data_IF_654577690081
#
_entry.id   IF_654577690081
#
_cell.length_a   1.000
_cell.length_b   1.000
_cell.length_c   1.000
_cell.angle_alpha   90.00
_cell.angle_beta   90.00
_cell.angle_gamma   90.00
#
_symmetry.space_group_name_H-M   'P 1'
#
loop_
_entity.id
_entity.type
_entity.pdbx_description
1 polymer ?
#
# COMPACT_ATOMS: atom_id res chain seq x y z
N UNK A 1 12.92 45.40 50.21
CA UNK A 1 12.45 44.99 49.36
C UNK A 1 10.97 45.45 48.84
N UNK A 2 10.15 45.27 49.43
CA UNK A 2 8.63 46.21 49.56
C UNK A 2 9.01 47.63 48.95
N UNK A 3 10.14 48.78 49.09
CA UNK A 3 9.85 49.67 48.51
C UNK A 3 10.54 49.86 46.97
N UNK A 4 11.04 48.32 46.74
CA UNK A 4 11.47 48.36 45.20
C UNK A 4 9.97 48.18 44.03
N UNK A 5 8.48 47.07 44.97
CA UNK A 5 7.68 46.60 44.77
C UNK A 5 7.03 48.04 44.66
N UNK A 6 6.61 49.13 45.49
CA UNK A 6 6.06 50.17 45.66
C UNK A 6 6.41 50.81 44.45
N UNK A 7 7.78 50.92 44.14
CA UNK A 7 8.34 52.13 43.41
C UNK A 7 8.09 51.27 41.73
N UNK A 8 8.03 49.87 41.23
CA UNK A 8 7.48 48.94 40.38
C UNK A 8 6.12 49.82 40.26
N UNK A 9 5.40 49.76 41.06
CA UNK A 9 3.58 50.28 40.94
C UNK A 9 3.00 51.69 40.50
N UNK A 10 4.66 52.50 40.46
CA UNK A 10 4.14 54.08 39.76
C UNK A 10 3.14 53.63 38.24
N UNK A 11 2.03 54.49 38.24
CA UNK A 11 1.26 54.32 37.27
C UNK A 11 2.13 54.07 35.49
N UNK A 12 3.32 55.12 35.98
CA UNK A 12 3.72 54.95 34.52
C UNK A 12 4.49 53.45 34.17
N UNK A 13 5.26 52.85 35.00
CA UNK A 13 5.36 51.70 34.88
C UNK A 13 4.57 50.66 35.01
N UNK A 14 3.74 50.42 35.59
CA UNK A 14 2.30 50.03 35.24
C UNK A 14 1.64 50.04 33.63
N UNK A 15 2.10 51.08 33.20
CA UNK A 15 1.35 51.71 32.20
C UNK A 15 2.11 50.74 30.98
N UNK A 16 3.51 50.88 31.04
CA UNK A 16 4.90 50.39 30.33
C UNK A 16 4.78 48.78 30.08
N UNK A 17 4.48 48.00 31.23
CA UNK A 17 4.41 46.69 31.33
C UNK A 17 3.03 46.57 30.44
N UNK A 18 2.04 46.96 30.43
CA UNK A 18 0.78 46.33 29.88
C UNK A 18 0.65 46.51 27.99
N UNK A 19 1.53 48.03 28.20
CA UNK A 19 1.73 48.00 26.70
C UNK A 19 2.73 47.26 25.84
N UNK A 20 3.63 46.70 26.32
CA UNK A 20 4.96 45.83 26.14
C UNK A 20 4.20 44.43 25.95
N UNK A 21 3.05 44.60 27.23
CA UNK A 21 2.71 42.84 27.08
C UNK A 21 1.67 42.54 25.97
N UNK A 22 0.77 43.97 26.02
CA UNK A 22 -0.10 43.50 24.60
C UNK A 22 0.57 43.41 23.14
N UNK A 23 1.76 44.20 22.85
CA UNK A 23 2.20 44.33 21.81
C UNK A 23 2.54 43.20 21.62
N UNK A 24 3.40 41.97 22.52
CA UNK A 24 3.90 40.93 22.64
C UNK A 24 2.62 39.70 22.19
N UNK A 25 1.41 40.06 22.89
CA UNK A 25 0.22 39.25 22.22
C UNK A 25 -0.09 39.50 21.07
N UNK A 26 0.09 40.70 20.11
CA UNK A 26 -0.59 41.00 19.07
C UNK A 26 0.76 40.46 18.14
N UNK A 27 2.08 40.56 18.60
CA UNK A 27 3.25 39.57 17.58
C UNK A 27 2.52 38.48 17.93
N UNK A 28 2.38 37.86 18.89
CA UNK A 28 1.97 36.30 19.01
C UNK A 28 0.97 36.47 17.89
N UNK A 29 -0.25 36.76 17.73
CA UNK A 29 -1.35 36.59 17.01
C UNK A 29 -0.98 37.09 15.20
N UNK A 30 0.06 37.99 15.16
CA UNK A 30 0.73 38.00 13.98
C UNK A 30 1.92 36.90 13.58
N UNK A 31 2.02 36.36 14.49
CA UNK A 31 2.74 34.94 14.52
C UNK A 31 2.30 33.59 13.78
N UNK A 32 1.30 34.01 14.82
CA UNK A 32 0.00 32.62 14.70
C UNK A 32 -0.57 33.15 13.06
N UNK A 33 -0.92 34.04 13.06
CA UNK A 33 -2.12 34.29 11.28
C UNK A 33 -0.29 33.79 10.23
N UNK A 34 0.43 34.44 10.00
CA UNK A 34 1.66 34.03 9.26
C UNK A 34 2.19 33.12 9.01
N UNK A 35 2.60 32.76 10.15
CA UNK A 35 3.44 31.42 10.09
C UNK A 35 2.45 29.85 10.33
N UNK A 36 1.98 29.84 11.69
CA UNK A 36 1.86 28.74 12.26
C UNK A 36 0.38 28.64 11.36
N UNK A 37 -0.47 29.44 11.47
CA UNK A 37 -1.94 29.13 10.65
C UNK A 37 -1.51 28.45 8.30
N UNK A 38 -0.36 29.30 8.65
CA UNK A 38 -0.14 28.90 6.68
C UNK A 38 0.96 27.35 6.96
N UNK A 39 1.30 27.01 7.87
CA UNK A 39 2.13 25.64 7.98
C UNK A 39 1.11 24.46 8.62
N UNK A 40 0.70 24.03 7.29
CA UNK A 40 -0.08 23.02 7.47
C UNK A 40 0.65 21.23 7.48
N UNK A 41 0.17 20.23 8.07
CA UNK A 41 0.55 19.00 7.98
C UNK A 41 -0.68 18.31 8.00
N UNK A 42 -0.35 17.03 7.02
CA UNK A 42 -1.25 15.69 7.32
C UNK A 42 -0.39 15.06 7.62
N UNK A 43 -0.51 13.61 8.22
CA UNK A 43 -0.26 12.32 8.31
C UNK A 43 -1.15 11.25 7.32
N UNK A 44 -0.22 10.85 6.31
CA UNK A 44 -0.71 9.44 5.92
C UNK A 44 -0.14 8.47 6.53
N UNK A 45 -1.05 7.24 6.66
CA UNK A 45 -0.87 6.21 7.45
C UNK A 45 -1.46 5.18 6.13
N UNK A 46 -0.47 4.41 5.93
CA UNK A 46 -0.46 2.99 4.80
C UNK A 46 -1.08 1.83 5.60
N UNK A 47 -2.01 0.81 4.93
CA UNK A 47 -2.63 -0.10 5.57
C UNK A 47 -3.16 -0.94 4.78
N UNK A 48 -2.07 -1.56 4.55
CA UNK A 48 -2.33 -2.77 3.09
C UNK A 48 -1.37 -3.70 3.46
N UNK A 49 -1.53 -5.15 2.89
CA UNK A 49 -0.09 -6.05 2.85
C UNK A 49 0.72 -5.12 1.91
N UNK A 50 1.78 -5.59 2.71
CA UNK A 50 3.28 -4.96 1.99
C UNK A 50 3.82 -3.48 1.84
N UNK A 51 2.89 -2.66 2.76
CA UNK A 51 3.40 -1.40 3.04
C UNK A 51 4.99 -1.54 4.17
N UNK A 52 4.79 -2.61 4.74
CA UNK A 52 5.36 -2.86 5.81
C UNK A 52 6.95 -3.43 5.27
N UNK A 53 7.35 -3.60 3.88
CA UNK A 53 8.04 -4.17 3.00
C UNK A 53 8.22 -3.19 2.29
N UNK A 54 8.09 -2.31 2.37
CA UNK A 54 7.87 -1.37 1.06
C UNK A 54 7.61 -1.40 -0.28
N UNK A 55 6.76 -2.04 -0.26
CA UNK A 55 5.76 -2.33 -1.66
C UNK A 55 4.45 -1.80 -2.02
N UNK A 56 3.86 -1.83 -2.73
CA UNK A 56 2.69 -1.14 -3.20
C UNK A 56 1.71 -2.53 -3.47
N UNK A 57 0.70 -2.05 -3.54
CA UNK A 57 -0.61 -3.12 -3.76
C UNK A 57 -0.59 -4.55 -4.66
N UNK A 58 -0.27 -3.45 -5.76
CA UNK A 58 0.43 -4.25 -7.16
C UNK A 58 1.73 -5.20 -7.04
N UNK A 59 2.29 -4.95 -5.90
CA UNK A 59 3.97 -5.72 -5.55
C UNK A 59 4.89 -4.68 -6.34
N UNK A 60 4.54 -3.43 -6.89
CA UNK A 60 5.75 -2.64 -6.97
C UNK A 60 6.35 -2.09 -6.06
N UNK A 61 7.53 -1.74 -6.23
CA UNK A 61 8.15 -0.40 -4.86
C UNK A 61 7.53 0.61 -4.51
N UNK A 62 7.58 0.93 -3.46
CA UNK A 62 7.19 2.28 -2.97
C UNK A 62 7.92 3.17 -3.13
N UNK A 63 7.34 4.10 -4.00
CA UNK A 63 8.13 5.68 -3.97
C UNK A 63 7.48 6.60 -3.11
N UNK A 64 8.37 7.31 -2.18
CA UNK A 64 7.81 8.44 -1.51
C UNK A 64 7.83 9.73 -2.44
N UNK A 65 8.25 9.83 -3.20
CA UNK A 65 8.18 10.91 -4.47
C UNK A 65 6.58 11.21 -4.98
N UNK A 66 5.99 10.04 -5.12
CA UNK A 66 4.78 9.85 -6.07
C UNK A 66 3.71 10.88 -5.02
N UNK A 67 3.75 11.42 -3.97
CA UNK A 67 3.11 12.17 -2.99
C UNK A 67 3.76 13.50 -3.92
N UNK A 68 4.49 13.68 -4.19
CA UNK A 68 4.66 15.15 -5.23
C UNK A 68 5.24 15.02 -6.45
N UNK A 69 4.45 14.19 -6.76
CA UNK A 69 3.88 13.65 -8.57
C UNK A 69 3.60 15.02 -8.76
N UNK A 70 4.19 15.40 -10.28
CA UNK A 70 3.73 16.90 -10.92
C UNK A 70 2.26 16.03 -11.63
N UNK A 71 1.64 15.16 -11.68
CA UNK A 71 0.34 15.22 -11.74
C UNK A 71 -0.77 15.00 -10.83
N UNK A 72 0.27 14.70 -9.46
CA UNK A 72 -0.56 14.52 -8.40
C UNK A 72 -0.82 15.96 -7.90
N UNK A 73 0.06 17.09 -7.80
CA UNK A 73 0.61 18.72 -7.56
C UNK A 73 -0.89 19.09 -8.86
N UNK A 74 -0.37 19.12 -9.70
CA UNK A 74 -1.38 19.89 -11.12
C UNK A 74 -2.99 19.27 -10.19
N UNK A 75 -3.51 18.29 -10.24
CA UNK A 75 -4.64 17.75 -9.71
C UNK A 75 -4.62 18.49 -8.34
N UNK A 76 -3.88 18.39 -7.32
CA UNK A 76 -4.04 19.22 -6.05
C UNK A 76 -4.55 20.91 -6.33
N UNK A 77 -3.60 21.37 -7.20
CA UNK A 77 -3.44 22.91 -7.43
C UNK A 77 -5.13 23.77 -8.52
N UNK A 78 -5.54 22.95 -8.87
CA UNK A 78 -6.85 22.88 -9.68
C UNK A 78 -8.27 23.65 -9.27
N UNK A 79 -8.20 23.83 -7.95
CA UNK A 79 -9.22 23.88 -7.00
C UNK A 79 -8.82 25.44 -6.11
N UNK A 80 -7.53 25.86 -6.58
CA UNK A 80 -7.04 27.05 -5.79
C UNK A 80 -7.70 28.18 -6.44
N UNK A 81 -7.50 29.59 -5.59
CA UNK A 81 -8.07 30.85 -6.56
C UNK A 81 -6.76 31.29 -7.01
N UNK A 82 -5.68 30.54 -6.30
CA UNK A 82 -4.08 30.93 -7.57
C UNK A 82 -3.88 29.95 -8.06
N UNK A 83 -4.42 29.18 -9.30
CA UNK A 83 -4.10 27.74 -10.03
C UNK A 83 -2.62 28.56 -10.96
N UNK A 84 -2.46 29.85 -10.88
CA UNK A 84 -1.40 29.84 -11.34
C UNK A 84 0.05 29.66 -11.26
N UNK A 85 0.07 28.79 -10.09
CA UNK A 85 1.16 28.24 -9.09
C UNK A 85 1.62 27.19 -10.12
N UNK A 86 3.59 27.09 -10.34
CA UNK A 86 4.17 26.35 -11.06
C UNK A 86 4.17 25.41 -10.27
N UNK A 87 4.45 24.54 -10.76
CA UNK A 87 4.06 23.22 -10.25
C UNK A 87 5.40 22.34 -9.59
N UNK A 88 6.85 22.81 -10.30
CA UNK A 88 8.25 22.44 -9.38
C UNK A 88 8.38 23.36 -8.24
N UNK A 89 7.82 24.55 -8.44
CA UNK A 89 7.88 25.41 -7.15
C UNK A 89 7.01 25.13 -6.25
N UNK A 90 5.31 24.73 -6.23
CA UNK A 90 4.79 24.03 -5.35
C UNK A 90 5.56 22.44 -4.74
N UNK A 91 5.94 21.94 -5.57
CA UNK A 91 6.73 21.08 -5.36
C UNK A 91 7.92 20.99 -4.07
N UNK A 92 8.66 22.17 -4.43
CA UNK A 92 10.04 22.49 -3.75
C UNK A 92 9.09 23.12 -1.98
N UNK A 93 8.07 23.43 -2.08
CA UNK A 93 7.24 23.94 -0.39
C UNK A 93 6.34 22.90 -0.01
N UNK A 94 6.47 21.63 -1.03
CA UNK A 94 5.96 20.17 0.17
C UNK A 94 7.24 19.36 0.82
N UNK A 95 7.24 19.06 2.30
CA UNK A 95 8.30 18.19 2.48
C UNK A 95 7.51 16.74 3.14
N UNK A 96 8.38 15.89 2.96
CA UNK A 96 7.30 14.48 3.11
C UNK A 96 8.83 14.14 4.08
N UNK A 97 8.23 13.62 5.45
CA UNK A 97 8.64 13.12 6.45
C UNK A 97 8.38 11.70 7.00
N UNK A 98 9.30 10.90 7.13
CA UNK A 98 8.90 9.52 7.60
C UNK A 98 8.39 9.65 9.27
N UNK A 99 7.50 9.09 9.82
CA UNK A 99 7.21 8.76 11.17
C UNK A 99 7.50 7.57 11.61
N UNK A 100 8.69 7.35 12.61
CA UNK A 100 9.57 6.38 12.91
C UNK A 100 8.89 6.49 14.53
N UNK A 101 8.38 5.27 14.91
CA UNK A 101 8.10 5.05 16.36
C UNK A 101 9.33 4.83 16.93
N UNK A 102 9.17 5.54 18.63
CA UNK A 102 10.26 5.38 19.61
C UNK A 102 10.89 3.74 19.57
N UNK A 103 9.59 3.27 19.62
CA UNK A 103 9.90 1.52 19.74
C UNK A 103 10.72 0.87 18.24
N UNK A 104 10.43 1.62 17.24
CA UNK A 104 11.24 1.19 15.74
C UNK A 104 12.50 1.50 16.14
N UNK A 105 12.84 2.55 16.34
CA UNK A 105 13.90 3.26 16.28
C UNK A 105 15.16 2.36 17.26
N UNK A 106 14.26 2.15 18.34
CA UNK A 106 15.50 1.41 19.70
C UNK A 106 15.11 0.37 19.33
N UNK A 107 14.56 -0.48 18.68
CA UNK A 107 14.79 -1.54 17.73
C UNK A 107 15.94 -2.09 16.55
N UNK A 108 15.80 -1.23 15.48
CA UNK A 108 17.11 -0.15 14.74
C UNK A 108 18.19 -0.30 15.31
N UNK A 109 18.48 0.51 16.34
CA UNK A 109 19.61 0.81 17.20
C UNK A 109 20.36 -0.38 18.04
N UNK A 110 19.52 -1.10 18.16
CA UNK A 110 19.55 -1.97 19.33
C UNK A 110 20.18 -3.23 18.06
N UNK A 111 19.68 -3.64 16.90
CA UNK A 111 20.22 -4.72 15.70
C UNK A 111 21.21 -3.94 15.14
N UNK A 112 21.82 -2.88 15.18
CA UNK A 112 22.81 -2.10 14.70
C UNK A 112 23.75 -2.33 15.81
N UNK A 113 23.37 -2.77 17.17
CA UNK A 113 24.45 -2.90 17.86
C UNK A 113 25.12 -4.17 17.84
N UNK A 114 24.07 -4.90 17.65
CA UNK A 114 24.35 -6.05 17.37
C UNK A 114 24.70 -7.12 16.27
N UNK A 115 25.49 -6.12 15.48
CA UNK A 115 25.54 -6.34 14.12
C UNK A 115 24.73 -6.58 13.37
N UNK A 116 23.45 -6.52 13.67
CA UNK A 116 22.51 -7.34 12.40
C UNK A 116 21.89 -6.74 11.53
N UNK A 117 21.67 -6.43 10.42
CA UNK A 117 21.48 -5.98 9.22
C UNK A 117 19.65 -5.72 9.62
N UNK A 118 19.46 -4.41 9.88
CA UNK A 118 17.83 -4.26 10.46
C UNK A 118 17.30 -2.98 9.39
N UNK A 119 16.11 -3.62 8.54
CA UNK A 119 15.88 -2.98 7.44
C UNK A 119 14.31 -2.20 7.99
N UNK A 120 14.02 -0.88 7.93
CA UNK A 120 12.65 -0.60 8.59
C UNK A 120 12.41 0.39 7.66
N UNK A 121 10.55 -0.33 6.98
CA UNK A 121 10.17 0.70 6.18
C UNK A 121 9.30 1.40 6.82
N UNK A 122 8.91 2.75 6.80
CA UNK A 122 8.01 3.31 7.12
C UNK A 122 6.45 3.43 6.63
N UNK A 123 5.59 3.25 7.51
CA UNK A 123 4.19 3.24 6.95
C UNK A 123 3.58 4.11 6.92
N UNK A 124 4.38 5.03 7.78
CA UNK A 124 3.62 6.34 8.65
C UNK A 124 4.35 7.64 7.90
N UNK A 125 3.27 8.90 7.29
CA UNK A 125 4.37 9.78 7.16
C UNK A 125 3.77 10.76 7.23
N UNK A 126 4.29 12.02 7.36
CA UNK A 126 4.21 13.86 7.63
C UNK A 126 4.45 14.56 6.03
N UNK A 127 3.16 15.41 5.58
CA UNK A 127 3.17 15.98 4.83
C UNK A 127 2.90 17.17 5.32
N UNK A 128 3.86 18.05 5.07
CA UNK A 128 4.40 19.34 5.19
C UNK A 128 3.79 20.66 4.06
N UNK A 129 3.59 21.73 4.40
CA UNK A 129 2.59 22.52 2.82
C UNK A 129 3.03 23.90 3.63
N UNK A 130 3.47 24.88 3.09
CA UNK A 130 3.50 25.75 3.61
C UNK A 130 3.37 27.23 2.58
N UNK A 131 2.43 27.52 2.52
CA UNK A 131 1.99 28.47 1.43
C UNK A 131 3.46 30.11 1.16
N UNK A 132 3.66 29.88 -0.08
CA UNK A 132 4.85 31.53 -0.17
C UNK A 132 3.91 32.73 0.24
N UNK A 133 3.09 33.07 -0.46
CA UNK A 133 2.58 34.54 0.25
C UNK A 133 2.03 34.30 1.78
N UNK A 134 2.62 34.92 2.49
CA UNK A 134 2.35 35.10 3.88
C UNK A 134 1.27 36.18 4.06
N UNK A 135 0.58 37.59 2.75
CA UNK A 135 0.32 38.37 3.06
C UNK A 135 -1.45 37.96 1.93
N UNK A 136 -1.24 36.57 1.56
CA UNK A 136 -2.52 36.54 0.41
C UNK A 136 -3.62 36.10 1.18
N UNK A 137 -4.59 35.37 1.06
CA UNK A 137 -5.80 34.16 1.62
C UNK A 137 -4.96 33.34 2.02
N UNK A 138 -5.33 32.69 2.58
CA UNK A 138 -4.60 31.02 3.19
C UNK A 138 -5.58 30.65 2.64
N UNK A 139 -4.92 29.65 1.61
CA UNK A 139 -5.35 28.06 1.10
C UNK A 139 -4.93 27.22 1.11
N UNK A 140 -3.67 27.03 2.84
CA UNK A 140 -3.01 25.78 3.29
C UNK A 140 -4.05 25.01 3.35
N UNK A 141 -5.09 24.99 3.68
CA UNK A 141 -5.97 23.82 3.62
C UNK A 141 -6.34 23.42 3.00
N UNK A 142 -6.92 24.49 2.00
CA UNK A 142 -7.51 23.73 0.86
C UNK A 142 -6.70 23.06 0.00
N UNK A 143 -5.06 23.43 0.03
CA UNK A 143 -4.29 22.80 -0.96
C UNK A 143 -3.76 21.49 0.08
N UNK A 144 -3.68 21.41 0.99
CA UNK A 144 -3.64 19.76 1.72
C UNK A 144 -4.86 18.85 1.49
N UNK A 145 -6.39 19.42 1.22
CA UNK A 145 -7.28 18.18 1.50
C UNK A 145 -7.01 17.91 -0.08
N UNK A 146 -7.50 19.15 -0.89
CA UNK A 146 -6.99 18.53 -2.42
C UNK A 146 -5.37 17.87 -2.96
N UNK A 147 -4.75 18.13 -2.28
CA UNK A 147 -3.17 16.98 -2.11
C UNK A 147 -3.99 15.81 -1.87
N UNK A 148 -4.50 15.41 -0.53
CA UNK A 148 -4.71 14.21 -0.07
C UNK A 148 -5.70 13.43 -1.08
N UNK A 149 -6.76 14.16 -1.72
CA UNK A 149 -8.14 13.61 -2.47
C UNK A 149 -7.24 13.18 -3.80
N UNK A 150 -5.99 14.02 -4.41
CA UNK A 150 -5.62 14.06 -5.45
C UNK A 150 -4.64 12.70 -5.79
N UNK A 151 -3.63 12.58 -4.50
CA UNK A 151 -3.15 11.32 -3.99
C UNK A 151 -3.32 10.32 -3.82
N UNK A 152 -4.48 10.37 -3.17
CA UNK A 152 -5.14 8.97 -3.06
C UNK A 152 -6.01 8.28 -4.22
N UNK A 153 -6.25 9.44 -5.48
CA UNK A 153 -7.20 9.30 -6.37
C UNK A 153 -5.42 8.16 -7.47
N UNK A 154 -4.51 8.99 -7.30
CA UNK A 154 -3.22 8.54 -8.03
C UNK A 154 -2.48 7.26 -7.80
N UNK A 155 -2.69 7.02 -6.31
CA UNK A 155 -2.09 5.84 -5.79
C UNK A 155 -3.51 4.53 -6.49
N UNK A 156 -4.35 5.01 -6.15
CA UNK A 156 -5.44 3.83 -6.71
C UNK A 156 -5.94 3.36 -7.36
N UNK A 157 -5.66 4.76 -8.75
CA UNK A 157 -5.44 4.79 -10.06
C UNK A 157 -4.40 3.70 -10.88
N UNK A 158 -2.92 3.76 -10.13
CA UNK A 158 -1.88 3.45 -10.40
C UNK A 158 -1.44 2.02 -9.59
N UNK A 159 -1.31 1.90 -8.21
CA UNK A 159 -1.14 1.03 -7.92
C UNK A 159 -2.35 -0.11 -7.22
N UNK A 160 -3.45 -0.02 -7.10
CA UNK A 160 -4.35 -1.12 -6.58
C UNK A 160 -4.57 -2.17 -7.52
N UNK A 161 -4.79 -3.61 -7.27
CA UNK A 161 -5.07 -4.38 -7.71
C UNK A 161 -5.67 -4.67 -8.93
N UNK A 162 -5.85 -4.99 -10.15
CA UNK A 162 -6.51 -5.09 -11.13
C UNK A 162 -7.34 -6.24 -11.35
N UNK A 163 -8.48 -6.06 -12.06
CA UNK A 163 -8.67 -7.79 -12.36
C UNK A 163 -8.87 -8.08 -13.47
N UNK A 164 -8.41 -7.46 -14.92
CA UNK A 164 -8.18 -7.60 -15.99
C UNK A 164 -8.23 -9.79 -16.52
N UNK A 165 -7.85 -10.33 -15.48
CA UNK A 165 -7.83 -12.05 -15.17
C UNK A 165 -9.59 -12.08 -15.31
N UNK A 166 -10.39 -11.26 -15.41
CA UNK A 166 -11.91 -11.51 -15.11
C UNK A 166 -12.42 -10.77 -16.93
N UNK A 167 -12.14 -10.20 -17.65
CA UNK A 167 -12.13 -9.32 -18.33
C UNK A 167 -12.32 -10.66 -19.87
N UNK A 168 -13.62 -10.76 -20.07
CA UNK A 168 -13.69 -11.42 -21.72
C UNK A 168 -15.00 -10.87 -22.31
N UNK A 169 -14.27 -10.92 -23.43
CA UNK A 169 -15.48 -9.95 -25.08
C UNK A 169 -15.70 -11.14 -25.76
N UNK A 170 -16.63 -11.62 -26.07
CA UNK A 170 -17.37 -12.18 -26.85
C UNK A 170 -16.10 -11.81 -28.40
N UNK A 171 -15.76 -12.50 -29.25
CA UNK A 171 -14.96 -12.41 -30.33
C UNK A 171 -12.96 -11.53 -30.43
N UNK A 172 -13.63 -11.69 -28.83
CA UNK A 172 -11.99 -11.22 -28.57
C UNK A 172 -10.61 -12.17 -29.13
N UNK A 173 -11.04 -13.33 -28.89
CA UNK A 173 -10.15 -14.71 -29.52
C UNK A 173 -10.60 -15.48 -30.61
N UNK A 174 -9.22 -15.52 -31.10
CA UNK A 174 -9.47 -15.99 -32.54
C UNK A 174 -9.84 -17.54 -32.76
N UNK A 175 -10.81 -18.19 -32.76
CA UNK A 175 -11.45 -19.34 -32.81
C UNK A 175 -11.41 -19.93 -34.51
N UNK A 176 -10.72 -19.16 -35.23
CA UNK A 176 -10.95 -19.72 -37.04
C UNK A 176 -10.40 -20.81 -37.39
N UNK A 177 -8.94 -20.98 -36.72
CA UNK A 177 -7.86 -21.85 -37.21
C UNK A 177 -7.95 -23.07 -35.61
N UNK A 178 -8.39 -22.97 -35.09
CA UNK A 178 -8.50 -24.16 -33.87
C UNK A 178 -10.02 -24.97 -33.78
N UNK A 179 -9.60 -25.91 -33.87
CA UNK A 179 -10.43 -27.54 -33.45
C UNK A 179 -11.19 -27.17 -32.06
N UNK A 180 -12.19 -27.68 -32.08
CA UNK A 180 -13.45 -27.62 -31.24
C UNK A 180 -12.75 -28.34 -29.52
N UNK A 181 -11.81 -28.89 -29.77
CA UNK A 181 -11.08 -29.81 -28.48
C UNK A 181 -10.62 -28.90 -27.80
N UNK A 182 -9.71 -27.53 -28.93
CA UNK A 182 -8.50 -26.49 -28.13
C UNK A 182 -9.48 -25.35 -28.02
N UNK A 183 -10.92 -24.95 -28.35
CA UNK A 183 -11.72 -24.04 -28.40
C UNK A 183 -11.78 -24.31 -26.64
N UNK A 184 -12.43 -25.49 -26.27
CA UNK A 184 -13.03 -26.03 -25.04
C UNK A 184 -11.64 -25.62 -23.91
N UNK A 185 -10.15 -26.02 -24.52
CA UNK A 185 -9.25 -26.05 -23.59
C UNK A 185 -8.78 -24.83 -23.17
N UNK A 186 -9.26 -23.75 -23.90
CA UNK A 186 -8.69 -22.03 -24.24
C UNK A 186 -9.73 -21.49 -23.09
N UNK A 187 -11.20 -22.24 -23.63
CA UNK A 187 -12.23 -21.37 -22.24
C UNK A 187 -11.72 -21.92 -21.13
N UNK A 188 -12.44 -22.93 -21.39
CA UNK A 188 -11.74 -23.37 -19.77
C UNK A 188 -10.93 -23.02 -18.79
N UNK A 189 -9.38 -23.20 -19.56
CA UNK A 189 -8.20 -22.06 -18.57
C UNK A 189 -8.85 -20.81 -18.39
N UNK A 190 -9.72 -19.76 -19.30
CA UNK A 190 -9.90 -18.93 -19.18
C UNK A 190 -10.65 -18.76 -17.66
N UNK A 191 -11.86 -19.59 -17.71
CA UNK A 191 -12.63 -19.89 -16.30
C UNK A 191 -12.21 -20.40 -15.04
N UNK A 192 -10.88 -21.63 -15.34
CA UNK A 192 -10.34 -21.73 -14.00
C UNK A 192 -9.32 -20.84 -13.69
N UNK A 193 -8.94 -19.87 -14.29
CA UNK A 193 -8.00 -18.19 -13.81
C UNK A 193 -9.06 -17.36 -13.36
N UNK A 194 -10.04 -17.26 -13.83
CA UNK A 194 -11.66 -16.21 -13.05
C UNK A 194 -11.87 -16.81 -11.69
N UNK A 195 -12.27 -18.09 -11.94
CA UNK A 195 -12.39 -18.51 -10.77
C UNK A 195 -11.44 -19.15 -9.77
N UNK A 196 -10.11 -19.17 -9.92
CA UNK A 196 -8.87 -19.38 -8.76
C UNK A 196 -8.79 -17.36 -8.31
N UNK A 197 -8.95 -16.83 -9.43
CA UNK A 197 -8.64 -15.41 -9.10
C UNK A 197 -10.28 -14.45 -8.00
N UNK A 198 -11.16 -15.47 -8.15
CA UNK A 198 -12.39 -15.35 -7.21
C UNK A 198 -12.15 -15.77 -5.89
N UNK A 199 -11.42 -16.72 -6.18
CA UNK A 199 -11.56 -17.67 -4.96
C UNK A 199 -10.64 -17.23 -3.49
N UNK A 200 -9.30 -16.56 -4.84
CA UNK A 200 -8.35 -16.01 -3.85
C UNK A 200 -8.56 -14.38 -3.03
N UNK A 201 -9.57 -13.97 -3.87
CA UNK A 201 -10.20 -12.44 -3.30
C UNK A 201 -11.65 -13.04 -1.91
N UNK A 202 -12.16 -13.65 -2.26
CA UNK A 202 -13.02 -14.51 -1.04
C UNK A 202 -12.43 -14.97 -0.09
N UNK A 203 -11.37 -15.50 -0.46
CA UNK A 203 -10.65 -16.30 0.92
C UNK A 203 -9.83 -14.52 1.54
N UNK A 204 -9.29 -13.63 0.95
CA UNK A 204 -8.95 -12.55 1.91
C UNK A 204 -10.05 -12.18 2.60
N UNK A 205 -11.20 -11.59 2.56
CA UNK A 205 -12.48 -11.15 2.86
C UNK A 205 -13.89 -11.80 2.63
N UNK A 206 -13.63 -12.80 3.08
CA UNK A 206 -15.15 -14.05 3.73
C UNK A 206 -16.67 -13.02 4.10
N UNK A 207 -16.72 -11.67 4.50
CA UNK A 207 -17.93 -10.77 5.47
C UNK A 207 -18.15 -10.07 4.19
N UNK A 208 -17.52 -9.78 3.07
CA UNK A 208 -17.68 -8.74 2.02
C UNK A 208 -19.17 -9.08 1.32
N UNK A 209 -19.78 -8.29 1.07
CA UNK A 209 -21.06 -7.94 0.59
C UNK A 209 -21.07 -6.77 -0.51
N UNK A 210 -22.01 -6.92 -1.66
CA UNK A 210 -21.68 -5.72 -2.62
C UNK A 210 -23.37 -4.79 -1.48
N UNK A 211 -23.43 -3.64 -2.25
CA UNK A 211 -24.71 -2.80 -1.80
C UNK A 211 -25.77 -3.66 -2.41
N UNK A 212 -25.93 -4.76 -3.64
CA UNK A 212 -26.68 -5.43 -3.90
C UNK A 212 -27.08 -6.66 -2.84
N UNK A 213 -26.28 -7.01 -1.98
CA UNK A 213 -26.17 -8.55 -1.01
C UNK A 213 -26.10 -9.35 -2.00
N UNK A 214 -25.24 -9.32 -2.80
CA UNK A 214 -24.37 -9.93 -3.64
C UNK A 214 -22.80 -10.49 -2.92
N UNK A 215 -22.00 -11.50 -2.75
CA UNK A 215 -20.97 -11.96 -2.55
C UNK A 215 -19.76 -12.12 -3.35
N UNK A 216 -18.56 -12.62 -3.12
CA UNK A 216 -17.53 -13.03 -4.01
C UNK A 216 -17.90 -14.74 -4.05
N UNK A 217 -18.48 -15.03 -3.49
CA UNK A 217 -18.75 -16.62 -2.92
C UNK A 217 -20.00 -16.88 -3.94
N UNK A 218 -21.09 -16.11 -3.63
CA UNK A 218 -21.87 -16.36 -5.60
C UNK A 218 -21.53 -16.32 -6.38
N UNK A 219 -20.56 -15.37 -6.64
CA UNK A 219 -19.34 -15.14 -7.75
C UNK A 219 -19.16 -16.31 -8.58
N UNK A 220 -18.23 -16.83 -7.27
CA UNK A 220 -17.37 -18.06 -7.91
C UNK A 220 -18.69 -19.06 -7.78
N UNK A 221 -19.48 -18.91 -7.31
CA UNK A 221 -20.63 -20.24 -7.57
C UNK A 221 -21.11 -20.05 -8.84
N UNK A 222 -21.45 -19.07 -9.62
CA UNK A 222 -21.63 -18.56 -10.74
C UNK A 222 -20.76 -19.16 -11.81
N UNK A 223 -19.83 -19.12 -11.62
CA UNK A 223 -18.39 -19.06 -12.46
C UNK A 223 -18.33 -20.94 -12.29
N UNK A 224 -18.03 -21.22 -11.31
CA UNK A 224 -18.30 -22.91 -11.34
C UNK A 224 -19.64 -23.36 -12.01
N UNK A 225 -20.88 -23.17 -11.80
CA UNK A 225 -21.80 -23.37 -12.77
C UNK A 225 -21.15 -23.49 -14.26
N UNK A 226 -21.01 -22.23 -15.03
CA UNK A 226 -20.59 -21.99 -16.05
C UNK A 226 -19.34 -23.10 -16.54
N UNK A 227 -18.69 -22.96 -15.69
CA UNK A 227 -17.50 -24.79 -16.49
C UNK A 227 -18.02 -26.04 -16.22
N UNK A 228 -18.82 -25.66 -14.86
CA UNK A 228 -19.77 -27.24 -14.81
C UNK A 228 -20.77 -27.65 -15.42
N UNK A 229 -21.40 -26.85 -15.92
CA UNK A 229 -22.21 -27.41 -16.96
C UNK A 229 -22.44 -26.81 -18.66
N UNK A 230 -22.28 -25.54 -18.66
CA UNK A 230 -22.40 -24.96 -19.90
C UNK A 230 -21.24 -25.47 -20.75
N UNK A 231 -19.83 -25.07 -20.00
CA UNK A 231 -18.48 -25.75 -21.04
C UNK A 231 -18.50 -27.40 -20.84
N UNK A 232 -18.94 -27.99 -19.92
CA UNK A 232 -19.12 -29.76 -19.71
C UNK A 232 -20.14 -30.27 -20.54
N UNK A 233 -21.19 -29.27 -21.42
CA UNK A 233 -22.12 -29.60 -21.73
C UNK A 233 -21.70 -29.74 -23.48
N UNK A 234 -20.97 -28.59 -23.64
CA UNK A 234 -20.20 -28.17 -25.06
C UNK A 234 -19.17 -29.76 -25.14
N UNK A 235 -17.99 -29.75 -24.22
CA UNK A 235 -17.25 -30.83 -24.15
C UNK A 235 -17.91 -32.21 -24.68
N UNK A 236 -19.33 -32.17 -24.11
CA UNK A 236 -20.05 -33.34 -24.06
C UNK A 236 -20.24 -34.20 -25.15
N UNK A 237 -20.93 -33.06 -25.81
CA UNK A 237 -21.10 -32.34 -27.31
C UNK A 237 -20.42 -33.07 -28.47
N UNK A 238 -19.04 -32.59 -28.04
CA UNK A 238 -17.86 -32.71 -29.22
C UNK A 238 -17.07 -33.97 -29.17
N UNK A 239 -17.42 -34.50 -27.88
CA UNK A 239 -16.23 -35.83 -27.51
C UNK A 239 -17.79 -36.91 -27.80
N UNK A 240 -18.88 -36.81 -27.59
CA UNK A 240 -19.61 -37.82 -27.97
C UNK A 240 -19.75 -38.07 -29.30
N UNK A 241 -19.55 -37.21 -30.37
CA UNK A 241 -19.99 -36.87 -31.49
C UNK A 241 -18.59 -37.20 -32.18
N UNK A 242 -17.43 -37.08 -31.40
CA UNK A 242 -16.29 -37.25 -32.53
C UNK A 242 -16.25 -35.54 -32.89
N UNK A 243 -16.82 -34.30 -33.03
CA UNK A 243 -16.68 -33.30 -33.73
C UNK A 243 -15.00 -32.55 -33.97
N UNK A 244 -15.02 -32.39 -35.31
CA UNK A 244 -13.68 -31.93 -35.35
C UNK A 244 -13.78 -31.12 -36.64
N UNK A 245 -12.89 -29.95 -36.55
CA UNK A 245 -12.85 -29.15 -37.78
C UNK A 245 -11.82 -29.53 -38.85
N UNK A 246 -11.05 -30.35 -38.49
CA UNK A 246 -9.78 -31.28 -38.83
C UNK A 246 -9.59 -32.64 -38.65
N UNK A 247 -10.29 -33.56 -38.34
CA UNK A 247 -10.15 -35.24 -37.87
C UNK A 247 -8.42 -35.70 -37.88
N UNK A 248 -7.70 -35.69 -39.36
CA UNK A 248 -6.57 -35.96 -39.22
C UNK A 248 -5.29 -35.54 -38.59
N UNK A 249 -5.60 -34.08 -38.77
CA UNK A 249 -5.11 -33.32 -37.41
C UNK A 249 -5.34 -33.73 -35.76
N UNK A 250 -6.98 -34.01 -35.46
CA UNK A 250 -6.83 -33.88 -34.46
C UNK A 250 -6.21 -35.42 -33.80
N UNK A 251 -6.79 -36.25 -34.75
CA UNK A 251 -6.21 -37.71 -34.53
C UNK A 251 -4.36 -37.60 -34.50
N UNK A 252 -3.94 -37.05 -35.11
CA UNK A 252 -2.37 -37.12 -35.11
C UNK A 252 -1.76 -35.97 -33.71
N UNK A 253 -2.62 -35.07 -33.47
CA UNK A 253 -2.00 -34.47 -32.07
C UNK A 253 -2.98 -35.44 -31.04
N UNK A 254 -3.44 -35.84 -30.77
CA UNK A 254 -4.06 -36.89 -29.66
C UNK A 254 -3.39 -38.24 -29.64
N UNK A 255 -2.66 -38.54 -30.56
CA UNK A 255 -1.72 -39.54 -31.03
C UNK A 255 -0.22 -39.11 -30.13
N UNK A 256 0.42 -37.96 -30.80
CA UNK A 256 1.35 -36.78 -30.23
C UNK A 256 1.43 -36.65 -28.36
N UNK A 257 0.00 -36.65 -28.07
CA UNK A 257 -0.09 -36.07 -26.65
C UNK A 257 0.04 -37.74 -25.85
N UNK A 258 -0.77 -38.71 -26.42
CA UNK A 258 -0.60 -39.95 -25.71
C UNK A 258 0.94 -39.99 -25.48
N UNK A 259 1.80 -40.24 -26.59
CA UNK A 259 3.26 -40.43 -27.03
C UNK A 259 3.85 -39.35 -26.10
N UNK A 260 3.74 -38.27 -25.63
CA UNK A 260 4.91 -37.24 -25.01
C UNK A 260 4.31 -37.31 -23.32
N UNK A 261 3.06 -37.80 -23.37
CA UNK A 261 2.61 -38.12 -21.72
C UNK A 261 3.34 -39.50 -21.28
N UNK A 262 3.01 -40.39 -22.20
CA UNK A 262 3.50 -41.75 -21.82
C UNK A 262 5.52 -41.60 -21.73
N UNK A 263 6.41 -40.59 -22.35
CA UNK A 263 7.15 -39.96 -22.37
C UNK A 263 8.05 -39.60 -20.98
N UNK A 264 6.56 -38.87 -20.04
CA UNK A 264 7.14 -37.83 -18.80
C UNK A 264 6.76 -38.47 -17.80
N UNK A 265 5.34 -39.65 -17.80
CA UNK A 265 5.21 -40.80 -17.31
C UNK A 265 6.20 -41.33 -16.74
N UNK A 266 6.99 -41.92 -17.53
CA UNK A 266 7.99 -43.02 -17.67
C UNK A 266 9.13 -42.18 -16.54
N UNK A 267 9.72 -41.25 -17.35
CA UNK A 267 10.42 -40.17 -16.27
C UNK A 267 10.30 -40.08 -14.93
N UNK A 268 9.25 -39.48 -14.37
CA UNK A 268 8.53 -39.47 -13.12
C UNK A 268 8.23 -40.80 -12.48
N UNK A 269 7.62 -42.07 -13.28
CA UNK A 269 7.64 -43.20 -12.49
C UNK A 269 9.22 -43.60 -12.04
N UNK A 270 10.60 -43.57 -13.45
CA UNK A 270 11.45 -43.98 -12.75
C UNK A 270 12.25 -43.41 -11.87
N UNK A 271 12.06 -42.48 -12.20
CA UNK A 271 12.67 -41.11 -10.68
C UNK A 271 12.10 -41.13 -9.56
N UNK A 272 11.13 -41.41 -9.32
CA UNK A 272 10.08 -42.43 -7.91
C UNK A 272 10.84 -43.51 -7.51
N UNK A 273 10.55 -44.30 -8.68
CA UNK A 273 11.22 -45.56 -8.70
C UNK A 273 12.86 -45.48 -8.16
N UNK A 274 13.53 -44.68 -8.44
CA UNK A 274 15.16 -44.63 -8.18
C UNK A 274 15.25 -43.79 -6.39
N UNK A 275 14.22 -43.52 -6.84
CA UNK A 275 14.28 -42.70 -4.87
C UNK A 275 13.54 -43.29 -3.88
N UNK A 276 12.72 -44.56 -4.44
CA UNK A 276 12.26 -45.75 -3.81
C UNK A 276 13.23 -46.42 -3.16
N UNK A 277 14.20 -46.88 -4.23
CA UNK A 277 15.14 -48.29 -4.05
C UNK A 277 16.18 -47.18 -3.45
N UNK A 278 16.61 -46.01 -3.90
CA UNK A 278 17.69 -45.20 -2.98
C UNK A 278 16.82 -45.09 -1.04
N UNK A 279 15.66 -45.33 -1.02
CA UNK A 279 15.12 -44.98 0.25
C UNK A 279 15.73 -46.24 1.12
N UNK A 280 14.77 -47.59 0.15
CA UNK A 280 14.87 -49.36 0.30
C UNK A 280 16.61 -49.42 0.92
N UNK A 281 17.52 -48.97 0.82
CA UNK A 281 18.91 -49.26 0.73
C UNK A 281 19.51 -48.51 2.15
N UNK A 282 18.84 -47.74 2.32
CA UNK A 282 19.35 -46.89 3.12
C UNK A 282 18.94 -47.85 4.50
N UNK A 283 19.61 -47.88 5.64
CA UNK A 283 19.68 -48.22 7.20
C UNK A 283 18.93 -47.44 7.81
N UNK A 284 18.24 -47.79 8.41
CA UNK A 284 17.37 -46.86 9.51
C UNK A 284 18.17 -46.28 10.74
N UNK A 285 19.13 -46.95 11.15
CA UNK A 285 20.14 -47.04 12.23
C UNK A 285 21.13 -45.93 12.02
N UNK A 286 21.44 -45.40 10.37
CA UNK A 286 22.26 -44.51 10.51
C UNK A 286 21.76 -43.10 10.31
N UNK A 287 20.65 -42.32 10.47
CA UNK A 287 20.25 -41.20 10.81
C UNK A 287 19.87 -40.81 12.32
N UNK A 288 20.70 -40.15 12.99
CA UNK A 288 20.85 -39.29 13.72
C UNK A 288 20.12 -37.91 13.99
N UNK A 289 19.02 -37.85 14.51
CA UNK A 289 18.00 -36.88 14.43
C UNK A 289 17.77 -36.10 15.49
N UNK A 290 18.56 -34.99 15.23
CA UNK A 290 18.44 -33.53 16.37
C UNK A 290 16.79 -33.31 16.56
N UNK A 291 16.98 -33.17 17.47
CA UNK A 291 15.86 -32.57 17.76
C UNK A 291 15.64 -30.84 18.41
N UNK A 292 15.35 -29.57 17.27
CA UNK A 292 16.59 -28.15 18.08
C UNK A 292 15.12 -27.76 18.46
N UNK A 293 15.03 -27.07 20.14
CA UNK A 293 14.23 -26.40 20.69
C UNK A 293 13.80 -25.05 19.82
N UNK A 294 12.59 -24.66 18.92
CA UNK A 294 12.39 -23.96 18.09
C UNK A 294 10.97 -22.98 18.28
N UNK A 295 10.83 -21.77 18.14
CA UNK A 295 9.98 -20.80 18.55
C UNK A 295 9.07 -20.59 17.33
N UNK A 296 8.20 -20.75 17.04
CA UNK A 296 7.41 -20.20 16.07
C UNK A 296 7.22 -18.69 16.24
N UNK A 297 6.34 -18.29 14.36
CA UNK A 297 6.12 -16.72 14.54
C UNK A 297 4.98 -16.16 15.52
N UNK A 298 4.23 -17.02 16.20
CA UNK A 298 3.22 -17.16 17.19
C UNK A 298 3.98 -17.14 19.11
N UNK A 299 5.38 -17.19 18.98
CA UNK A 299 5.92 -17.81 20.49
C UNK A 299 5.55 -18.98 20.94
N UNK A 300 5.06 -20.32 20.23
CA UNK A 300 4.61 -21.42 20.62
C UNK A 300 5.97 -22.37 20.39
N UNK A 301 6.67 -22.75 21.59
CA UNK A 301 7.57 -23.79 21.72
C UNK A 301 7.40 -25.07 20.87
N UNK A 302 8.16 -25.55 19.96
CA UNK A 302 8.36 -26.19 19.24
C UNK A 302 9.36 -27.46 18.60
N UNK A 303 9.58 -28.76 18.99
CA UNK A 303 10.72 -29.37 18.53
C UNK A 303 10.81 -29.80 17.12
N UNK A 304 12.03 -28.88 16.07
CA UNK A 304 12.37 -28.88 15.15
C UNK A 304 12.94 -30.32 14.81
N UNK A 305 12.74 -31.16 14.22
CA UNK A 305 13.40 -31.92 13.69
C UNK A 305 14.93 -31.31 12.53
N UNK A 306 15.87 -31.89 12.24
CA UNK A 306 16.81 -31.69 11.62
C UNK A 306 16.40 -32.41 10.23
N UNK A 307 15.94 -31.29 9.32
CA UNK A 307 16.36 -32.06 7.71
C UNK A 307 16.83 -33.10 7.07
N UNK A 308 17.18 -34.42 6.69
CA UNK A 308 17.87 -35.27 6.55
C UNK A 308 17.87 -35.22 4.73
N UNK A 309 18.54 -36.14 3.97
CA UNK A 309 18.59 -36.49 2.67
C UNK A 309 17.46 -37.43 2.40
N UNK A 310 17.21 -38.09 3.44
CA UNK A 310 15.76 -39.10 3.21
C UNK A 310 14.85 -38.11 3.48
N UNK A 311 14.50 -37.14 4.23
CA UNK A 311 13.35 -36.07 4.21
C UNK A 311 13.44 -35.95 2.40
N UNK A 312 14.22 -35.46 1.96
CA UNK A 312 14.19 -35.04 0.72
C UNK A 312 14.12 -36.19 -0.60
N UNK A 313 14.67 -37.03 -0.26
CA UNK A 313 14.49 -38.45 -0.91
C UNK A 313 12.89 -39.56 -1.19
N UNK A 314 12.18 -38.87 0.25
CA UNK A 314 10.91 -39.71 0.21
C UNK A 314 9.77 -38.16 0.09
N UNK A 315 10.21 -37.33 0.07
CA UNK A 315 9.72 -35.74 -0.57
C UNK A 315 9.39 -36.07 -2.17
N UNK A 316 10.49 -36.49 -3.06
CA UNK A 316 10.53 -36.46 -4.24
C UNK A 316 10.35 -37.66 -4.80
N UNK A 317 10.54 -39.14 -3.99
CA UNK A 317 9.49 -40.25 -4.38
C UNK A 317 8.05 -40.15 -4.42
N UNK A 318 7.50 -39.17 -3.20
CA UNK A 318 6.05 -39.21 -3.44
C UNK A 318 5.76 -38.02 -4.05
N UNK A 319 6.32 -36.74 -4.69
CA UNK A 319 5.71 -35.85 -5.40
C UNK A 319 5.79 -36.86 -7.04
N UNK A 320 7.20 -36.96 -7.21
CA UNK A 320 7.62 -37.51 -8.22
C UNK A 320 6.09 -39.22 -9.27
N UNK A 321 5.85 -39.84 -7.89
CA UNK A 321 5.15 -40.56 -7.93
C UNK A 321 3.56 -40.39 -7.97
N UNK A 322 3.54 -39.22 -7.40
CA UNK A 322 1.82 -38.71 -7.75
C UNK A 322 1.65 -37.91 -8.72
N UNK A 323 2.63 -37.63 -9.22
CA UNK A 323 2.86 -36.64 -11.00
C UNK A 323 2.63 -37.52 -11.92
N UNK A 324 3.48 -38.68 -11.60
CA UNK A 324 3.24 -40.05 -12.54
C UNK A 324 1.79 -40.12 -12.50
N UNK A 325 1.28 -40.64 -11.44
CA UNK A 325 0.11 -41.24 -11.45
C UNK A 325 -1.36 -40.02 -12.16
N UNK A 326 -1.04 -38.70 -12.10
CA UNK A 326 -1.75 -38.10 -13.27
C UNK A 326 -1.94 -38.09 -14.39
N UNK A 327 -0.18 -38.23 -14.77
CA UNK A 327 0.17 -38.13 -15.92
C UNK A 327 -0.71 -39.48 -16.45
N UNK A 328 -0.26 -40.70 -15.95
CA UNK A 328 -1.18 -41.64 -16.10
C UNK A 328 -2.48 -41.59 -16.54
N UNK A 329 -3.14 -41.07 -15.58
CA UNK A 329 -4.94 -40.44 -15.92
C UNK A 329 -4.87 -39.87 -17.46
N UNK A 330 -3.82 -38.93 -17.66
CA UNK A 330 -3.91 -38.20 -19.06
C UNK A 330 -3.36 -39.15 -20.19
N UNK A 331 -2.99 -39.66 -20.10
CA UNK A 331 -2.59 -41.30 -21.13
C UNK A 331 -3.77 -41.75 -21.54
N UNK A 332 -4.60 -42.07 -20.14
CA UNK A 332 -5.97 -43.03 -20.54
C UNK A 332 -6.67 -42.16 -21.04
N UNK A 333 -6.91 -40.73 -20.71
CA UNK A 333 -7.66 -39.67 -21.41
C UNK A 333 -7.31 -39.60 -22.31
N UNK A 334 -6.53 -39.36 -23.20
CA UNK A 334 -5.92 -39.32 -24.52
C UNK A 334 -5.99 -40.29 -25.82
N UNK A 335 -5.58 -41.59 -25.17
CA UNK A 335 -5.73 -42.21 -25.48
C UNK A 335 -7.27 -42.89 -26.13
N UNK A 336 -8.20 -42.79 -24.98
CA UNK A 336 -9.54 -42.85 -25.53
C UNK A 336 -9.88 -41.95 -26.68
N UNK A 337 -9.73 -40.58 -26.26
CA UNK A 337 -9.82 -39.45 -27.39
C UNK A 337 -9.30 -40.33 -28.73
N UNK A 338 -7.74 -40.65 -28.91
CA UNK A 338 -7.30 -40.88 -30.35
C UNK A 338 -8.35 -42.17 -30.92
N UNK A 339 -8.62 -43.32 -30.07
CA UNK A 339 -9.28 -44.11 -30.12
C UNK A 339 -10.86 -43.71 -30.46
N UNK A 340 -11.02 -43.29 -30.26
CA UNK A 340 -12.57 -42.32 -30.52
C UNK A 340 -12.67 -41.72 -31.72
N UNK A 341 -11.50 -40.47 -32.10
CA UNK A 341 -11.28 -39.94 -33.48
C UNK A 341 -11.10 -40.65 -34.35
N UNK A 342 -10.32 -41.58 -34.01
CA UNK A 342 -9.37 -42.35 -35.09
C UNK A 342 -10.78 -43.31 -35.81
N UNK A 343 -11.24 -44.04 -34.51
CA UNK A 343 -12.71 -44.64 -35.38
C UNK A 343 -13.60 -43.95 -36.43
N UNK A 344 -13.86 -42.55 -35.97
CA UNK A 344 -14.64 -41.47 -36.57
C UNK A 344 -14.19 -40.75 -37.99
N UNK A 345 -15.32 -40.69 -38.80
CA UNK A 345 -14.49 -39.87 -39.90
C UNK A 345 -14.87 -38.46 -40.10
N UNK A 346 -14.03 -37.96 -41.31
CA UNK A 346 -14.30 -35.56 -40.87
C UNK A 346 -15.53 -35.45 -40.96
N UNK A 347 -16.01 -34.65 -39.77
CA UNK A 347 -17.60 -34.30 -39.49
C UNK A 347 -17.80 -33.62 -40.38
N UNK A 348 -19.50 -33.48 -40.64
CA UNK A 348 -20.31 -32.99 -42.00
C UNK A 348 -20.22 -31.69 -41.36
N UNK A 349 -20.54 -30.67 -42.25
CA UNK A 349 -20.69 -29.27 -42.27
C UNK A 349 -21.25 -28.45 -41.42
N UNK A 350 -22.91 -29.39 -41.60
CA UNK A 350 -24.03 -29.11 -40.50
C UNK A 350 -23.63 -29.49 -39.02
N UNK A 351 -22.60 -30.52 -38.66
CA UNK A 351 -22.42 -30.69 -37.40
C UNK A 351 -21.31 -29.76 -37.01
N UNK A 352 -20.50 -29.24 -37.47
CA UNK A 352 -19.45 -28.08 -37.11
C UNK A 352 -20.26 -27.11 -37.23
N UNK A 353 -21.14 -26.84 -37.89
CA UNK A 353 -22.09 -25.51 -38.04
C UNK A 353 -22.82 -25.55 -36.54
N UNK A 354 -23.74 -26.03 -35.79
CA UNK A 354 -23.88 -26.40 -35.08
C UNK A 354 -23.21 -26.38 -33.23
N UNK A 355 -21.93 -27.16 -33.46
CA UNK A 355 -20.56 -27.07 -32.66
C UNK A 355 -20.23 -25.35 -32.92
N UNK A 356 -20.36 -24.73 -34.21
CA UNK A 356 -20.03 -23.03 -33.99
C UNK A 356 -20.96 -22.44 -33.09
N UNK A 357 -22.18 -22.83 -33.54
CA UNK A 357 -23.15 -22.10 -32.82
C UNK A 357 -23.54 -22.17 -31.23
N UNK A 358 -22.82 -23.24 -30.70
CA UNK A 358 -22.77 -24.06 -29.25
C UNK A 358 -21.28 -22.75 -28.63
N UNK A 359 -20.51 -22.52 -29.70
CA UNK A 359 -19.41 -21.76 -29.31
C UNK A 359 -19.93 -20.16 -29.31
N UNK A 360 -20.47 -19.73 -29.55
CA UNK A 360 -21.07 -18.24 -30.00
C UNK A 360 -22.05 -18.20 -28.61
N UNK A 361 -23.12 -19.31 -28.19
CA UNK A 361 -24.09 -18.98 -26.87
C UNK A 361 -22.92 -19.37 -25.88
N UNK A 362 -21.84 -19.64 -25.79
CA UNK A 362 -20.59 -19.93 -24.81
C UNK A 362 -20.17 -19.02 -24.60
N UNK A 363 -19.81 -18.05 -25.14
CA UNK A 363 -18.66 -16.67 -25.53
C UNK A 363 -19.99 -15.87 -24.98
N UNK A 364 -21.19 -15.98 -25.63
CA UNK A 364 -22.14 -14.70 -25.22
C UNK A 364 -22.19 -14.72 -23.28
N UNK A 365 -22.77 -16.16 -23.10
CA UNK A 365 -22.94 -16.64 -21.77
C UNK A 365 -21.85 -16.21 -21.07
N UNK A 366 -20.30 -16.46 -21.14
CA UNK A 366 -19.41 -15.92 -20.58
C UNK A 366 -18.80 -14.50 -20.73
N UNK A 367 -19.35 -13.75 -21.53
CA UNK A 367 -19.44 -12.63 -21.56
C UNK A 367 -19.77 -11.84 -20.33
N UNK A 368 -21.49 -12.21 -20.40
CA UNK A 368 -22.26 -11.38 -19.71
C UNK A 368 -21.93 -12.15 -17.82
N UNK A 369 -21.36 -13.19 -17.78
CA UNK A 369 -21.05 -13.77 -16.80
C UNK A 369 -19.42 -13.15 -16.44
N UNK A 370 -18.95 -12.30 -17.31
CA UNK A 370 -17.41 -11.20 -16.76
C UNK A 370 -17.85 -10.27 -15.95
N UNK A 371 -19.10 -9.79 -17.19
CA UNK A 371 -19.40 -8.29 -16.51
C UNK A 371 -20.26 -8.23 -15.55
N UNK A 372 -20.89 -9.14 -15.06
CA UNK A 372 -21.47 -9.51 -13.83
C UNK A 372 -20.18 -9.87 -12.67
N UNK A 373 -19.31 -10.50 -12.96
CA UNK A 373 -18.41 -10.84 -11.42
C UNK A 373 -17.60 -9.58 -11.09
N UNK A 374 -16.85 -8.93 -12.56
CA UNK A 374 -16.28 -7.80 -12.66
C UNK A 374 -17.19 -6.67 -11.86
N UNK A 375 -18.25 -6.50 -11.89
CA UNK A 375 -18.90 -5.58 -11.27
C UNK A 375 -19.30 -5.84 -9.48
N UNK A 376 -19.14 -7.35 -9.02
CA UNK A 376 -19.03 -7.18 -8.04
C UNK A 376 -17.46 -7.37 -7.65
N UNK A 377 -16.55 -7.84 -8.24
CA UNK A 377 -14.99 -7.24 -7.82
C UNK A 377 -14.68 -5.80 -8.01
N UNK A 378 -15.28 -5.31 -8.84
CA UNK A 378 -15.34 -3.18 -8.58
C UNK A 378 -14.96 -2.66 -7.32
N UNK A 379 -16.84 -3.68 -6.92
CA UNK A 379 -17.39 -3.01 -5.77
C UNK A 379 -16.52 -3.55 -4.54
N UNK A 380 -15.59 -4.64 -4.09
CA UNK A 380 -14.33 -4.99 -4.06
C UNK A 380 -13.75 -4.58 -3.51
N UNK A 381 -12.63 -4.20 -4.47
CA UNK A 381 -11.64 -3.56 -4.95
C UNK A 381 -11.99 -2.09 -4.64
N UNK A 382 -12.75 -1.30 -4.52
CA UNK A 382 -13.59 0.26 -4.07
C UNK A 382 -12.98 -0.04 -2.84
N UNK A 383 -13.90 -1.21 -2.07
CA UNK A 383 -13.80 -1.35 -0.38
C UNK A 383 -12.60 -1.25 0.30
N UNK A 384 -11.57 -2.29 -0.44
CA UNK A 384 -10.47 -2.87 -0.35
C UNK A 384 -9.47 -1.42 -0.08
N UNK A 385 -9.86 -0.58 -0.79
CA UNK A 385 -8.82 0.42 -1.59
C UNK A 385 -9.39 1.74 -0.47
N UNK A 386 -10.32 1.73 -0.38
CA UNK A 386 -10.59 2.62 1.16
C UNK A 386 -10.08 2.92 2.38
N UNK A 387 -9.28 1.24 2.69
CA UNK A 387 -8.97 0.92 3.91
C UNK A 387 -7.62 1.28 3.56
N UNK A 388 -7.09 1.55 2.48
CA UNK A 388 -5.11 1.29 2.35
C UNK A 388 -4.85 2.50 2.56
N UNK A 389 -5.76 3.65 3.04
CA UNK A 389 -4.50 4.69 3.63
C UNK A 389 -5.71 5.18 4.64
N UNK A 390 -5.23 5.87 6.19
CA UNK A 390 -5.89 6.76 6.75
C UNK A 390 -5.19 8.19 6.53
N UNK A 391 -5.09 9.20 5.98
CA UNK A 391 -5.02 10.74 5.81
C UNK A 391 -5.83 11.34 6.99
N UNK A 392 -4.62 11.70 7.77
CA UNK A 392 -5.07 12.87 8.79
C UNK A 392 -5.02 14.03 8.36
N UNK A 393 -5.97 15.01 8.25
CA UNK A 393 -5.51 16.63 8.30
C UNK A 393 -5.91 16.98 9.25
N UNK A 394 -4.96 18.39 8.87
CA UNK A 394 -4.61 19.72 9.79
C UNK A 394 -5.91 20.19 10.48
N UNK A 395 -5.65 20.26 12.24
CA UNK A 395 -6.78 20.77 12.86
C UNK A 395 -6.86 22.04 12.55
N UNK A 396 -8.16 22.84 12.37
CA UNK A 396 -8.17 24.12 12.49
C UNK A 396 -8.40 24.99 13.73
N UNK A 397 -7.23 25.36 14.44
CA UNK A 397 -7.31 26.08 15.55
C UNK A 397 -6.84 27.90 14.82
N UNK A 398 -7.91 28.40 14.24
CA UNK A 398 -7.88 29.71 13.47
C UNK A 398 -7.02 31.16 14.80
N UNK A 399 -7.15 30.54 16.37
CA UNK A 399 -6.96 31.28 17.13
C UNK A 399 -5.68 30.49 18.14
N UNK A 400 -4.93 30.50 18.21
CA UNK A 400 -4.15 29.61 19.05
C UNK A 400 -4.05 30.61 20.26
N UNK A 401 -4.44 30.63 21.25
CA UNK A 401 -4.77 31.32 22.75
C UNK A 401 -3.61 30.76 23.45
N UNK A 402 -2.87 29.44 23.56
CA UNK A 402 -1.81 28.93 24.54
C UNK A 402 -0.66 30.01 23.67
N UNK A 403 -0.39 30.36 22.37
CA UNK A 403 0.80 30.93 22.06
C UNK A 403 0.63 31.84 22.50
N UNK A 404 -0.80 32.88 21.80
CA UNK A 404 -0.97 34.81 22.66
C UNK A 404 -0.03 34.52 24.01
N UNK A 405 -0.69 33.50 25.04
CA UNK A 405 -0.58 34.07 25.93
C UNK A 405 0.88 33.52 26.18
N UNK A 406 1.34 32.40 25.63
CA UNK A 406 3.03 32.41 25.87
C UNK A 406 4.40 33.75 25.55
N UNK A 407 3.63 34.48 23.75
CA UNK A 407 4.33 35.23 23.61
C UNK A 407 3.71 36.91 24.95
N UNK A 408 2.96 37.00 25.41
CA UNK A 408 2.51 37.62 26.36
C UNK A 408 3.04 37.39 27.71
N UNK A 409 3.22 36.23 28.34
CA UNK A 409 4.08 36.13 29.33
C UNK A 409 5.76 36.85 28.85
N UNK A 410 5.82 36.38 27.72
CA UNK A 410 7.73 36.82 26.89
C UNK A 410 7.36 38.19 27.62
N UNK A 411 6.89 38.85 27.06
CA UNK A 411 6.61 40.18 26.83
C UNK A 411 6.51 40.76 28.40
N UNK A 412 6.01 40.27 29.30
CA UNK A 412 5.92 40.55 30.58
C UNK A 412 7.06 40.76 31.42
N UNK A 413 7.90 39.20 30.93
CA UNK A 413 9.33 39.11 31.68
C UNK A 413 10.35 40.47 30.84
N UNK A 414 10.15 40.48 29.67
CA UNK A 414 10.91 41.34 28.78
C UNK A 414 10.93 42.86 29.56
N UNK A 415 9.46 43.28 29.85
CA UNK A 415 9.32 44.14 30.09
C UNK A 415 9.96 44.73 31.58
N UNK A 416 9.55 43.76 33.10
CA UNK A 416 10.55 43.81 34.02
C UNK A 416 11.53 43.89 33.72
N UNK A 417 12.21 43.15 32.74
CA UNK A 417 13.26 43.56 32.97
C UNK A 417 14.25 44.87 32.37
N UNK A 418 13.55 45.03 31.27
CA UNK A 418 13.32 46.63 31.08
C UNK A 418 13.43 47.56 32.20
N UNK A 419 12.54 47.48 33.11
CA UNK A 419 12.10 48.44 34.51
C UNK A 419 12.59 48.35 35.29
N UNK A 420 13.73 46.88 35.68
CA UNK A 420 14.58 46.99 36.48
C UNK A 420 16.08 47.78 35.92
N UNK A 421 16.30 47.52 34.58
CA UNK A 421 17.20 47.66 34.41
C UNK A 421 17.95 49.36 33.98
N UNK A 422 16.45 50.05 33.60
CA UNK A 422 16.34 51.91 34.01
C UNK A 422 16.12 51.94 35.00
N UNK A 423 15.96 51.77 35.97
CA UNK A 423 15.90 51.65 37.32
C UNK A 423 17.35 51.37 37.70
N UNK A 424 18.40 50.50 37.70
CA UNK A 424 19.90 50.46 38.29
C UNK A 424 20.44 51.59 37.18
N UNK A 425 20.12 51.92 35.81
CA UNK A 425 20.99 53.13 35.22
C UNK A 425 20.58 54.51 35.92
N UNK A 426 19.56 54.60 35.98
CA UNK A 426 19.09 56.19 36.94
C UNK A 426 19.91 55.76 37.94
N UNK A 427 19.90 55.17 38.75
CA UNK A 427 20.75 55.09 40.06
C UNK A 427 22.65 55.33 40.32
N UNK A 428 23.11 54.50 38.80
CA UNK A 428 24.53 54.72 38.44
C UNK A 428 24.63 56.48 37.90
N UNK A 429 23.82 56.15 37.29
CA UNK A 429 24.16 57.74 36.26
C UNK A 429 24.15 58.98 37.86
N UNK A 430 22.66 59.18 38.48
CA UNK A 430 22.53 59.92 39.04
C UNK A 430 23.33 59.72 40.10
N UNK A 431 24.06 58.75 40.66
CA UNK A 431 25.34 58.53 42.26
C UNK A 431 26.86 59.11 41.66
N UNK A 432 26.96 59.14 40.12
CA UNK A 432 27.88 60.14 39.06
C UNK A 432 27.69 60.92 38.79
N UNK A 433 26.71 61.49 38.94
CA UNK A 433 26.56 63.28 39.06
C UNK A 433 26.75 63.67 40.15
N UNK A 434 25.62 63.18 41.35
CA UNK A 434 25.96 63.59 42.65
C UNK A 434 27.38 63.84 42.91
N UNK A 435 28.15 62.42 42.84
CA UNK A 435 29.78 62.53 43.22
C UNK A 435 30.58 63.93 42.18
N UNK A 436 30.26 63.83 41.01
CA UNK A 436 30.86 65.32 39.99
C UNK A 436 30.34 66.57 40.80
N UNK A 437 29.15 66.74 40.84
CA UNK A 437 28.84 68.10 41.54
C UNK A 437 29.24 68.09 43.07
N UNK A 438 29.74 66.98 44.01
CA UNK A 438 30.74 67.37 44.99
C UNK A 438 31.77 67.37 44.84
N UNK A 439 32.39 66.84 43.31
CA UNK A 439 33.85 67.01 43.57
C UNK A 439 33.48 68.77 42.86
N UNK A 440 33.02 69.12 42.34
CA UNK A 440 33.20 70.51 41.71
C UNK A 440 32.65 71.64 43.13
N UNK A 441 32.07 71.03 43.82
CA UNK A 441 31.63 72.08 45.16
C UNK A 441 32.98 72.48 45.81
N UNK A 442 34.03 70.67 45.88
CA UNK A 442 34.60 70.99 46.98
C UNK A 442 35.79 71.62 45.94
N UNK A 443 36.39 71.41 44.72
CA UNK A 443 37.06 72.61 44.04
C UNK A 443 37.07 73.85 43.81
N UNK A 444 35.61 74.86 43.87
CA UNK A 444 35.35 75.62 44.69
C UNK A 444 35.67 76.63 45.93
N UNK A 445 35.37 75.29 47.22
CA UNK A 445 36.43 75.81 48.38
C UNK A 445 37.73 76.10 48.30
N UNK A 446 38.23 75.05 47.58
CA UNK A 446 39.52 75.03 47.56
C UNK A 446 40.16 76.36 47.02
N UNK A 447 39.58 76.85 46.22
CA UNK A 447 39.88 78.27 45.43
C UNK A 447 39.32 79.73 46.10
N UNK A 448 38.65 79.39 47.12
CA UNK A 448 38.20 80.63 48.30
C UNK A 448 39.60 80.42 49.86
N UNK A 449 40.21 79.68 49.93
CA UNK A 449 41.02 80.05 50.45
C UNK A 449 42.73 79.81 49.78
N UNK A 450 42.92 80.84 49.41
CA UNK A 450 44.38 81.51 48.96
C UNK A 450 44.29 82.98 49.45
#
# INVERSE_FOLDING_TARGET
MIDYINRLMKKRYILTVIIITLVFGLLGEMYNVLIVNRLKCMTIEFNYPGAERGLNPDGSMFEISDIKAPEVLEKAKANLKNNDIDTEFLRSRVTVLTKVTGQAMDKIVSDVHNEKNSIYMPTTFYVYYSQKNKFSKNESEVFMENLAKAYTEYFTEKYSEKNDVLDFKSGSYDFSGRDYLEIYTILKNKVDSMLSYVKSQQNENRAFYTEDKVNLGMAAKQIENFRDTSLENFYAFIVQNAISKNNYETVKRTDYLVFDNFLEYRKLSDASNISRDALGQYESAITAVAYIPSVDNKRNYYMSRTKTGLDTLTRQSYSDGIEAAKTLKDIEYYQSLFAKYSAAGQSSADVNAMADSMIDELSAELEDLSKSVIKIDDEYLQHKSMNYFRIRLPENNRLNVTLIIKFMILGFIIAMAVIVFKEFWKKGVSKRLKMMKKAFSSFKVVKGKR
#
